data_IF_734884317493
#
_entry.id   IF_734884317493
#
_cell.length_a   1.000
_cell.length_b   1.000
_cell.length_c   1.000
_cell.angle_alpha   90.00
_cell.angle_beta   90.00
_cell.angle_gamma   90.00
#
_symmetry.space_group_name_H-M   'P 1'
#
loop_
_entity.id
_entity.type
_entity.pdbx_description
1 polymer ?
#
# COMPACT_ATOMS: atom_id res chain seq x y z
N UNK A 1 4.66 5.40 -22.22
CA UNK A 1 4.87 6.81 -22.25
C UNK A 1 5.65 7.24 -20.98
N UNK A 2 6.58 8.06 -20.36
CA UNK A 2 7.46 8.69 -19.33
C UNK A 2 6.66 10.15 -19.09
N UNK A 3 6.60 10.56 -18.14
CA UNK A 3 6.23 11.86 -17.36
C UNK A 3 6.41 12.23 -16.80
N UNK A 4 7.68 13.10 -16.38
CA UNK A 4 8.17 14.07 -14.86
C UNK A 4 7.13 15.15 -14.89
N UNK A 5 6.49 15.48 -13.70
CA UNK A 5 5.66 16.24 -13.70
C UNK A 5 5.37 16.13 -12.05
N UNK A 6 5.63 17.73 -11.74
CA UNK A 6 6.46 17.94 -10.10
C UNK A 6 4.28 18.27 -9.63
N UNK A 7 3.98 17.72 -8.54
CA UNK A 7 3.00 17.65 -7.33
C UNK A 7 2.35 19.20 -7.21
N UNK A 8 3.04 20.50 -7.43
CA UNK A 8 2.95 21.78 -7.12
C UNK A 8 3.38 22.46 -8.72
N UNK A 9 3.57 21.76 -9.77
CA UNK A 9 3.55 22.34 -11.35
C UNK A 9 2.87 21.36 -12.25
N UNK A 10 1.65 20.81 -11.97
CA UNK A 10 1.05 20.70 -12.65
C UNK A 10 0.55 21.24 -14.59
N UNK A 11 1.29 20.07 -15.43
CA UNK A 11 1.08 20.11 -16.96
C UNK A 11 -0.22 19.73 -17.34
N UNK A 12 -1.33 20.98 -17.32
CA UNK A 12 -2.82 20.54 -18.01
C UNK A 12 -2.93 19.75 -19.17
N UNK A 13 -1.91 19.57 -19.86
CA UNK A 13 -2.11 19.30 -21.71
C UNK A 13 -1.68 17.81 -21.04
N UNK A 14 -0.69 17.59 -20.63
CA UNK A 14 -0.15 15.66 -20.17
C UNK A 14 -1.65 15.19 -19.27
N UNK A 15 -1.79 15.84 -18.49
CA UNK A 15 -3.05 15.24 -17.33
C UNK A 15 -3.97 15.17 -18.33
N UNK A 16 -4.44 15.60 -19.44
CA UNK A 16 -5.52 15.73 -20.28
C UNK A 16 -5.51 14.93 -21.29
N UNK A 17 -4.00 14.59 -21.76
CA UNK A 17 -3.45 13.51 -22.84
C UNK A 17 -3.74 11.76 -21.71
N UNK A 18 -2.93 12.17 -20.41
CA UNK A 18 -3.30 11.08 -19.46
C UNK A 18 -4.65 10.45 -19.05
N UNK A 19 -5.69 11.52 -18.55
CA UNK A 19 -6.95 11.25 -18.60
C UNK A 19 -7.99 10.61 -20.25
N UNK A 20 -7.63 11.31 -21.31
CA UNK A 20 -7.92 10.20 -22.33
C UNK A 20 -7.66 8.79 -22.70
N UNK A 21 -6.04 9.03 -22.00
CA UNK A 21 -5.74 7.26 -22.05
C UNK A 21 -6.80 6.54 -20.95
N UNK A 22 -7.21 6.92 -19.90
CA UNK A 22 -7.91 6.28 -19.11
C UNK A 22 -9.25 6.06 -19.95
N UNK A 23 -9.35 6.95 -20.24
CA UNK A 23 -11.29 7.24 -20.55
C UNK A 23 -11.49 6.02 -21.65
N UNK A 24 -10.28 5.93 -22.32
CA UNK A 24 -10.31 5.18 -23.76
C UNK A 24 -9.76 3.23 -23.41
N UNK A 25 -9.94 3.12 -22.02
CA UNK A 25 -9.94 1.71 -21.35
C UNK A 25 -8.31 1.66 -21.45
N UNK A 26 -7.10 2.29 -21.59
CA UNK A 26 -5.90 1.96 -21.87
C UNK A 26 -5.24 2.39 -19.88
N UNK A 27 -4.34 2.14 -19.64
CA UNK A 27 -3.30 2.11 -18.16
C UNK A 27 -2.36 3.10 -17.87
N UNK A 28 -2.39 4.01 -16.86
CA UNK A 28 -1.26 5.09 -16.67
C UNK A 28 -1.45 4.95 -15.53
N UNK A 29 0.08 4.67 -15.00
CA UNK A 29 0.33 4.76 -13.65
C UNK A 29 0.48 5.87 -12.94
N UNK A 30 0.26 6.45 -11.58
CA UNK A 30 0.18 7.82 -11.22
C UNK A 30 0.40 7.97 -9.21
N UNK A 31 0.84 8.97 -9.35
CA UNK A 31 1.50 9.11 -7.47
C UNK A 31 0.08 9.15 -7.37
N UNK A 32 0.15 8.53 -5.63
CA UNK A 32 -0.91 9.41 -4.28
C UNK A 32 -0.17 9.40 -3.39
N UNK A 33 -0.54 10.19 -2.44
CA UNK A 33 -0.06 10.22 -0.87
C UNK A 33 0.22 9.07 -0.64
N UNK A 34 -0.39 7.89 -0.94
CA UNK A 34 0.17 6.84 -0.01
C UNK A 34 1.23 5.90 -0.90
N UNK A 35 1.20 5.37 -1.92
CA UNK A 35 1.55 4.62 -2.82
C UNK A 35 1.22 5.19 -4.16
N UNK A 36 2.31 5.04 -5.07
CA UNK A 36 1.75 4.53 -7.11
C UNK A 36 1.15 3.94 -7.23
N UNK A 37 -0.51 4.41 -8.10
CA UNK A 37 -1.37 3.43 -8.19
C UNK A 37 -1.29 3.43 -9.95
N UNK A 38 -1.49 2.20 -10.45
CA UNK A 38 -1.96 1.35 -11.53
C UNK A 38 -3.54 1.71 -12.07
N UNK A 39 -3.86 2.75 -12.23
CA UNK A 39 -5.03 3.18 -12.80
C UNK A 39 -5.43 2.47 -14.70
N UNK A 40 -6.91 2.35 -14.35
CA UNK A 40 -7.89 2.01 -15.55
C UNK A 40 -9.18 2.52 -15.40
N UNK A 41 -9.78 2.63 -16.39
CA UNK A 41 -11.22 3.13 -16.21
C UNK A 41 -12.05 1.88 -15.05
N UNK A 42 -12.80 2.32 -14.35
CA UNK A 42 -12.99 1.84 -13.14
C UNK A 42 -14.87 0.76 -13.86
N UNK A 43 -15.04 1.49 -14.69
CA UNK A 43 -16.50 1.31 -15.52
C UNK A 43 -16.33 -0.25 -16.70
N UNK A 44 -14.95 -0.16 -16.98
CA UNK A 44 -14.53 -1.03 -18.31
C UNK A 44 -13.98 -2.30 -17.84
N UNK A 45 -14.63 -3.16 -17.53
CA UNK A 45 -13.94 -4.73 -17.35
C UNK A 45 -12.98 -4.91 -17.80
N UNK A 46 -13.32 -4.31 -19.57
CA UNK A 46 -11.62 -4.69 -20.53
C UNK A 46 -10.16 -4.13 -19.70
N UNK A 47 -10.84 -2.50 -19.70
CA UNK A 47 -9.40 -1.92 -19.43
C UNK A 47 -9.13 -2.17 -17.71
N UNK A 48 -10.19 -3.12 -16.93
CA UNK A 48 -9.88 -3.64 -15.77
C UNK A 48 -8.93 -5.10 -16.05
N UNK A 49 -8.99 -5.96 -16.81
CA UNK A 49 -8.28 -6.86 -17.07
C UNK A 49 -6.94 -6.42 -17.67
N UNK A 50 -6.18 -5.37 -18.61
CA UNK A 50 -5.00 -4.83 -18.39
C UNK A 50 -4.56 -4.58 -17.46
N UNK A 51 -5.09 -4.34 -15.59
CA UNK A 51 -4.51 -4.16 -14.69
C UNK A 51 -3.78 -5.46 -14.27
N UNK A 52 -4.93 -6.43 -14.40
CA UNK A 52 -4.38 -7.57 -14.39
C UNK A 52 -3.31 -8.41 -14.93
N UNK A 53 -3.31 -8.44 -15.94
CA UNK A 53 -2.68 -8.23 -17.24
C UNK A 53 -0.98 -7.82 -16.84
N UNK A 54 -0.74 -6.82 -16.66
CA UNK A 54 0.12 -5.48 -16.56
C UNK A 54 0.84 -5.96 -15.00
N UNK A 55 0.16 -6.25 -14.02
CA UNK A 55 0.62 -6.70 -12.77
C UNK A 55 1.27 -8.29 -12.58
N UNK A 56 0.44 -9.37 -13.92
CA UNK A 56 0.71 -10.75 -13.14
C UNK A 56 -0.16 -11.04 -11.96
N UNK A 57 -1.05 -10.27 -11.56
CA UNK A 57 -1.87 -10.07 -10.54
C UNK A 57 -3.03 -11.25 -10.96
N UNK A 58 -3.55 -12.27 -9.83
CA UNK A 58 -4.82 -13.40 -9.76
C UNK A 58 -6.19 -12.20 -9.86
N UNK A 59 -6.88 -12.69 -10.47
CA UNK A 59 -8.51 -11.63 -10.63
C UNK A 59 -9.45 -12.32 -9.34
N UNK A 60 -8.98 -12.54 -8.65
CA UNK A 60 -9.61 -12.76 -7.21
C UNK A 60 -9.20 -12.04 -6.42
N UNK A 61 -8.86 -10.96 -6.44
CA UNK A 61 -8.20 -9.35 -5.71
C UNK A 61 -9.28 -8.50 -6.36
N UNK A 62 -9.93 -7.81 -5.70
CA UNK A 62 -10.58 -6.57 -5.90
C UNK A 62 -9.61 -5.53 -5.58
N UNK A 63 -9.63 -4.52 -6.39
CA UNK A 63 -9.63 -3.18 -6.78
C UNK A 63 -9.73 -1.68 -5.99
N UNK A 64 -9.27 -1.04 -5.36
CA UNK A 64 -9.72 0.53 -4.90
C UNK A 64 -10.14 1.03 -6.22
N UNK A 65 -11.55 1.74 -6.00
CA UNK A 65 -11.92 2.46 -6.96
C UNK A 65 -11.53 4.25 -6.04
N UNK A 66 -10.81 4.95 -7.38
CA UNK A 66 -10.43 6.15 -7.12
C UNK A 66 -11.37 7.37 -7.56
N UNK A 67 -11.66 8.14 -7.37
CA UNK A 67 -13.10 9.71 -7.73
C UNK A 67 -11.79 10.63 -6.83
N UNK A 68 -12.26 11.96 -7.60
CA UNK A 68 -11.80 12.95 -7.89
C UNK A 68 -12.62 13.94 -6.44
N UNK A 69 -13.94 13.93 -6.83
CA UNK A 69 -14.79 15.01 -6.35
C UNK A 69 -15.57 13.57 -5.63
N UNK A 70 -16.27 14.32 -3.82
CA UNK A 70 -17.28 13.29 -3.21
C UNK A 70 -18.65 12.87 -3.55
N UNK A 71 -18.64 13.53 -4.51
CA UNK A 71 -20.13 13.28 -4.69
C UNK A 71 -20.13 12.32 -6.03
N UNK A 72 -19.22 12.21 -6.41
CA UNK A 72 -18.73 10.77 -7.62
C UNK A 72 -18.96 9.52 -7.17
N UNK A 73 -18.62 9.32 -5.35
CA UNK A 73 -19.03 8.53 -4.83
C UNK A 73 -21.01 8.04 -5.51
N UNK A 74 -21.99 8.80 -5.58
CA UNK A 74 -23.07 8.40 -5.60
C UNK A 74 -23.60 7.41 -6.09
N UNK A 75 -23.25 7.49 -7.79
CA UNK A 75 -23.65 6.46 -8.84
C UNK A 75 -22.97 5.01 -8.98
N UNK A 76 -21.75 5.03 -7.87
CA UNK A 76 -20.69 3.63 -7.79
C UNK A 76 -21.45 2.93 -6.58
N UNK A 77 -22.41 3.32 -5.55
CA UNK A 77 -22.75 2.92 -4.38
C UNK A 77 -24.41 2.51 -4.45
N UNK A 78 -25.12 1.69 -3.84
CA UNK A 78 -26.29 1.47 -3.53
C UNK A 78 -26.66 2.62 -2.72
N UNK A 79 -26.22 2.95 -1.63
CA UNK A 79 -26.49 4.06 -0.26
C UNK A 79 -25.10 4.23 0.19
N UNK A 80 -25.15 5.45 0.81
CA UNK A 80 -24.30 5.79 1.71
C UNK A 80 -24.70 6.24 3.46
N UNK A 81 -24.18 5.24 3.97
CA UNK A 81 -24.78 5.19 5.86
C UNK A 81 -24.04 6.71 6.08
N UNK A 82 -24.64 6.79 7.33
CA UNK A 82 -24.42 8.05 7.62
C UNK A 82 -22.95 8.09 8.18
N UNK A 83 -22.28 7.14 8.78
CA UNK A 83 -21.22 6.73 8.90
C UNK A 83 -20.11 6.63 7.84
N UNK A 84 -20.38 6.85 6.54
CA UNK A 84 -20.00 6.97 5.59
C UNK A 84 -19.54 8.10 5.40
N UNK A 85 -20.71 9.34 5.52
CA UNK A 85 -20.99 10.49 4.82
C UNK A 85 -19.65 11.33 6.24
N UNK A 86 -19.82 10.82 7.47
CA UNK A 86 -18.81 11.41 8.51
C UNK A 86 -17.61 11.26 8.12
N UNK A 87 -17.29 10.07 8.10
CA UNK A 87 -16.00 9.72 7.57
C UNK A 87 -15.36 10.42 6.33
N UNK A 88 -16.47 10.67 5.06
CA UNK A 88 -15.92 11.25 3.74
C UNK A 88 -15.89 12.62 4.11
N UNK A 89 -16.29 12.83 5.31
CA UNK A 89 -16.37 14.89 5.59
C UNK A 89 -14.69 14.54 6.14
N UNK A 90 -14.44 13.52 6.95
CA UNK A 90 -13.43 13.94 7.94
C UNK A 90 -11.83 13.71 7.38
N UNK A 91 -12.22 12.29 6.47
CA UNK A 91 -10.70 12.19 5.93
C UNK A 91 -10.99 12.22 4.25
N UNK A 92 -11.82 12.10 3.61
CA UNK A 92 -12.20 12.38 2.54
C UNK A 92 -11.26 14.27 2.20
N UNK A 93 -10.35 14.80 0.79
CA UNK A 93 -9.58 13.38 0.20
C UNK A 93 -8.30 12.96 0.86
N UNK A 94 -7.98 11.88 1.08
CA UNK A 94 -6.92 11.18 1.86
C UNK A 94 -6.54 9.54 1.94
N UNK A 95 -5.90 9.25 3.39
CA UNK A 95 -5.77 7.66 3.21
C UNK A 95 -6.65 6.85 3.52
N UNK A 96 -7.77 7.02 3.76
CA UNK A 96 -8.82 6.04 4.42
C UNK A 96 -9.57 5.57 3.18
N UNK A 97 -9.88 4.48 2.57
CA UNK A 97 -10.55 3.77 1.83
C UNK A 97 -11.55 3.21 2.53
N UNK A 98 -12.89 3.30 2.06
CA UNK A 98 -14.51 2.63 2.56
C UNK A 98 -14.89 1.89 1.95
N UNK A 99 -15.28 0.40 2.38
CA UNK A 99 -15.85 -0.20 1.54
C UNK A 99 -17.63 -0.14 1.88
N UNK A 100 -17.84 0.43 0.39
CA UNK A 100 -19.70 0.49 0.08
C UNK A 100 -20.53 -1.10 -0.61
N UNK A 101 -21.83 -1.05 -0.06
CA UNK A 101 -22.35 -1.84 -1.38
C UNK A 101 -21.91 -1.27 -2.63
N UNK A 102 -21.91 -2.05 -3.74
CA UNK A 102 -21.95 -1.71 -5.22
C UNK A 102 -22.61 -1.47 -5.82
N UNK A 103 -23.07 -0.99 -6.65
CA UNK A 103 -23.77 -0.45 -7.86
C UNK A 103 -23.82 -1.18 -9.02
N UNK A 104 -24.61 -1.49 -9.84
CA UNK A 104 -24.39 -2.38 -10.60
C UNK A 104 -23.68 -1.72 -11.96
N UNK A 105 -23.54 -0.32 -11.91
CA UNK A 105 -22.43 0.20 -12.64
C UNK A 105 -20.82 0.15 -12.46
N UNK A 106 -21.01 -1.10 -11.23
CA UNK A 106 -19.44 -1.17 -11.16
C UNK A 106 -19.03 -2.77 -11.53
N UNK A 107 -18.32 -3.22 -12.61
CA UNK A 107 -18.17 -4.37 -13.04
C UNK A 107 -17.48 -5.45 -11.70
N UNK A 108 -17.90 -6.31 -11.87
CA UNK A 108 -17.68 -7.47 -11.06
C UNK A 108 -15.86 -7.70 -11.37
N UNK A 109 -14.92 -7.62 -12.62
CA UNK A 109 -13.93 -7.55 -12.51
C UNK A 109 -13.27 -6.18 -11.35
N UNK A 110 -13.78 -5.40 -11.15
CA UNK A 110 -12.91 -4.48 -10.13
C UNK A 110 -13.30 -5.40 -8.79
N UNK A 111 -14.53 -6.08 -8.54
CA UNK A 111 -14.69 -6.19 -6.88
C UNK A 111 -14.36 -7.82 -6.66
N UNK A 112 -13.86 -8.38 -7.46
CA UNK A 112 -13.15 -9.57 -7.60
C UNK A 112 -15.26 -10.95 -7.60
N UNK A 113 -16.09 -10.68 -8.00
CA UNK A 113 -17.16 -10.64 -7.79
C UNK A 113 -18.06 -10.19 -6.56
N UNK A 114 -17.31 -9.32 -5.30
CA UNK A 114 -18.06 -9.23 -4.61
C UNK A 114 -19.08 -8.15 -4.31
N UNK A 115 -20.21 -7.77 -3.68
CA UNK A 115 -21.35 -7.31 -3.78
C UNK A 115 -20.52 -6.06 -3.18
N UNK A 116 -19.38 -5.81 -2.13
CA UNK A 116 -18.81 -4.69 -2.00
C UNK A 116 -17.94 -4.06 -2.67
N UNK A 117 -17.68 -2.77 -2.62
CA UNK A 117 -16.35 -2.29 -3.19
C UNK A 117 -15.96 -1.16 -2.54
N UNK A 118 -14.47 -1.07 -2.41
CA UNK A 118 -13.47 -0.02 -2.06
C UNK A 118 -13.58 1.37 -2.50
N UNK A 119 -13.88 2.07 -2.42
CA UNK A 119 -13.63 4.04 -2.89
C UNK A 119 -12.78 4.86 -1.89
N UNK A 120 -11.89 5.83 -2.50
CA UNK A 120 -11.36 6.57 -2.00
C UNK A 120 -11.02 7.59 -3.25
N UNK A 121 -10.80 8.63 -2.06
CA UNK A 121 -10.78 10.39 -2.84
C UNK A 121 -9.18 10.56 -2.18
N UNK A 122 -7.80 10.35 -3.28
CA UNK A 122 -6.57 10.52 -2.74
C UNK A 122 -6.52 11.92 -2.46
N UNK A 123 -5.21 12.43 -1.77
CA UNK A 123 -5.03 13.76 -1.80
C UNK A 123 -4.09 14.41 -1.99
N UNK A 124 -3.53 13.60 -3.18
CA UNK A 124 -2.30 13.82 -4.16
C UNK A 124 -3.20 14.93 -5.14
N UNK A 125 -2.48 16.22 -5.59
CA UNK A 125 -2.74 17.16 -6.62
C UNK A 125 -3.01 16.54 -8.01
N UNK A 126 -1.81 15.71 -8.26
CA UNK A 126 -1.84 15.08 -9.62
C UNK A 126 -3.12 14.05 -9.79
N UNK A 127 -3.51 12.89 -8.84
CA UNK A 127 -4.19 11.93 -8.58
C UNK A 127 -5.88 12.47 -8.78
N UNK A 128 -5.65 13.50 -8.49
CA UNK A 128 -6.96 14.27 -8.32
C UNK A 128 -6.95 14.87 -9.77
N UNK A 129 -6.67 16.00 -9.92
CA UNK A 129 -6.38 16.28 -11.69
C UNK A 129 -6.52 15.25 -12.40
N UNK A 130 -5.29 13.75 -12.56
CA UNK A 130 -5.50 13.06 -13.55
C UNK A 130 -7.28 12.60 -13.22
N UNK A 131 -7.98 12.23 -12.47
CA UNK A 131 -9.29 11.44 -12.34
C UNK A 131 -10.58 12.58 -12.78
N UNK A 132 -9.93 13.64 -12.56
CA UNK A 132 -10.94 14.80 -12.73
C UNK A 132 -10.87 14.54 -14.76
N UNK A 133 -9.83 15.44 -14.72
CA UNK A 133 -9.04 15.25 -16.53
C UNK A 133 -9.81 13.57 -17.30
N UNK A 134 -9.55 12.18 -16.31
CA UNK A 134 -10.22 11.50 -16.85
C UNK A 134 -11.89 11.01 -17.22
N UNK A 135 -12.26 11.98 -16.47
CA UNK A 135 -14.04 12.05 -16.22
C UNK A 135 -14.91 10.36 -16.08
N UNK A 136 -14.21 9.75 -15.29
CA UNK A 136 -14.36 8.34 -14.96
C UNK A 136 -13.66 8.07 -13.75
N UNK A 137 -14.29 7.46 -13.32
CA UNK A 137 -13.88 6.86 -11.95
C UNK A 137 -12.36 5.88 -12.06
N UNK A 138 -11.48 6.17 -11.22
CA UNK A 138 -10.38 4.90 -11.65
C UNK A 138 -9.76 3.89 -10.77
N UNK A 139 -10.12 2.96 -11.16
CA UNK A 139 -9.47 1.25 -10.56
C UNK A 139 -8.32 1.58 -10.05
N UNK A 140 -7.72 1.30 -9.32
CA UNK A 140 -5.99 1.51 -9.00
C UNK A 140 -5.29 0.88 -7.86
N UNK A 141 -4.73 -0.64 -8.22
CA UNK A 141 -4.33 -1.55 -7.35
C UNK A 141 -2.67 -0.43 -7.16
N UNK A 142 -1.76 -0.72 -6.35
CA UNK A 142 -0.08 -0.56 -6.34
C UNK A 142 0.09 -0.64 -7.76
N UNK A 143 1.46 0.26 -8.21
CA UNK A 143 1.78 0.01 -9.80
C UNK A 143 3.33 -0.97 -9.63
N UNK A 144 3.33 -2.13 -8.58
CA UNK A 144 3.92 -2.84 -9.09
C UNK A 144 4.21 -4.27 -9.44
N UNK A 145 5.04 -5.01 -10.00
CA UNK A 145 4.47 -6.62 -10.60
C UNK A 145 4.22 -6.99 -9.11
N UNK A 146 3.13 -7.95 -9.05
CA UNK A 146 2.50 -8.95 -8.20
C UNK A 146 3.46 -9.53 -6.91
N UNK A 147 3.46 -9.68 -5.99
CA UNK A 147 3.97 -9.59 -4.85
C UNK A 147 5.30 -8.91 -4.27
N UNK A 148 5.97 -8.19 -4.99
CA UNK A 148 7.39 -6.62 -4.61
C UNK A 148 6.66 -5.79 -3.97
N UNK A 149 7.50 -4.97 -3.41
CA UNK A 149 7.08 -4.11 -2.60
C UNK A 149 6.46 -3.11 -3.28
N UNK A 150 5.38 -2.14 -2.40
CA UNK A 150 4.80 -1.29 -3.52
C UNK A 150 5.88 -0.21 -3.81
N UNK A 151 5.34 0.63 -4.99
CA UNK A 151 6.08 1.50 -5.21
C UNK A 151 6.02 3.07 -5.03
N UNK A 152 6.78 3.63 -3.92
CA UNK A 152 6.92 4.86 -3.30
C UNK A 152 7.54 6.27 -4.07
N UNK A 153 8.57 5.38 -5.32
CA UNK A 153 8.76 6.49 -6.35
C UNK A 153 8.48 6.03 -7.92
N UNK A 154 8.61 7.00 -8.48
CA UNK A 154 8.58 7.01 -10.23
C UNK A 154 9.38 5.61 -10.59
N UNK A 155 10.49 6.11 -10.34
CA UNK A 155 11.57 5.04 -10.54
C UNK A 155 11.35 3.45 -10.13
N UNK A 156 10.71 3.17 -8.98
CA UNK A 156 10.28 1.86 -8.97
C UNK A 156 8.76 1.77 -9.71
N UNK A 157 8.25 2.54 -10.39
CA UNK A 157 7.23 2.39 -11.32
C UNK A 157 7.46 1.85 -12.67
N UNK A 158 8.62 2.29 -12.88
CA UNK A 158 9.29 2.17 -14.00
C UNK A 158 10.36 0.80 -14.42
N UNK A 159 10.59 0.70 -13.20
CA UNK A 159 11.22 -0.88 -13.28
C UNK A 159 10.17 -2.27 -13.36
N UNK A 160 9.17 -1.55 -12.82
CA UNK A 160 8.10 -2.76 -12.79
C UNK A 160 6.93 -2.77 -13.95
N UNK A 161 6.98 -1.45 -14.73
CA UNK A 161 5.74 -1.50 -15.71
C UNK A 161 6.15 -0.67 -16.90
N UNK A 162 7.65 -0.43 -16.90
CA UNK A 162 7.70 0.02 -18.28
C UNK A 162 7.45 -0.68 -19.62
N UNK A 163 6.47 -0.72 -20.54
CA UNK A 163 6.59 -1.55 -21.67
C UNK A 163 5.46 -2.48 -21.70
N UNK A 164 4.99 -2.48 -20.00
CA UNK A 164 3.70 -2.65 -20.01
C UNK A 164 2.02 -2.21 -19.86
N UNK A 165 2.50 -1.03 -19.90
CA UNK A 165 1.29 0.13 -19.42
C UNK A 165 1.21 1.58 -20.39
N UNK A 166 0.48 2.71 -20.76
CA UNK A 166 0.37 3.43 -21.48
C UNK A 166 1.22 4.24 -21.16
N UNK A 167 0.98 4.61 -20.02
CA UNK A 167 1.86 6.09 -19.57
C UNK A 167 2.02 5.31 -17.85
N UNK A 168 3.25 6.10 -17.90
CA UNK A 168 3.55 6.46 -15.92
C UNK A 168 3.89 8.07 -15.95
N UNK A 169 3.50 8.56 -15.10
CA UNK A 169 3.30 9.56 -14.35
C UNK A 169 4.32 9.97 -13.26
N UNK A 170 5.47 9.99 -13.54
CA UNK A 170 6.72 9.98 -12.48
C UNK A 170 5.87 11.81 -11.14
N UNK A 171 5.81 11.69 -10.30
CA UNK A 171 5.71 12.87 -9.39
C UNK A 171 6.45 13.00 -8.37
N UNK A 172 7.30 12.32 -8.06
CA UNK A 172 8.04 12.64 -6.78
C UNK A 172 7.95 11.23 -6.14
N UNK A 173 8.52 11.32 -4.59
CA UNK A 173 8.18 10.28 -3.69
C UNK A 173 6.37 10.45 -2.67
N UNK A 174 6.22 9.17 -2.82
CA UNK A 174 4.98 9.15 -1.95
C UNK A 174 5.41 9.80 0.05
N UNK A 175 4.71 10.49 0.49
CA UNK A 175 4.07 10.75 1.44
C UNK A 175 4.05 9.66 2.60
N UNK A 176 3.30 9.09 2.69
CA UNK A 176 3.28 8.18 3.48
C UNK A 176 3.48 7.00 3.45
N UNK A 177 3.63 6.64 2.49
CA UNK A 177 4.62 5.51 1.99
C UNK A 177 4.15 4.16 2.50
N UNK A 178 2.97 4.19 3.11
CA UNK A 178 1.82 2.82 3.51
C UNK A 178 0.84 3.14 2.18
N UNK A 179 0.19 2.04 2.31
CA UNK A 179 -1.29 1.54 1.37
C UNK A 179 -2.16 2.40 2.39
N UNK A 180 -3.39 3.13 1.97
CA UNK A 180 -4.56 3.19 2.44
C UNK A 180 -5.24 2.49 4.06
N UNK A 181 -5.62 2.93 5.00
CA UNK A 181 -6.48 2.26 5.47
C UNK A 181 -7.74 1.57 5.40
N UNK A 182 -8.51 0.30 4.90
CA UNK A 182 -9.75 -0.10 4.47
C UNK A 182 -10.38 -0.27 5.45
N UNK A 183 -11.59 0.35 5.42
CA UNK A 183 -12.78 0.38 6.62
C UNK A 183 -13.86 -0.25 5.83
N UNK A 184 -14.38 -0.95 6.49
CA UNK A 184 -15.97 -1.91 6.71
C UNK A 184 -16.72 -1.73 6.78
N UNK A 185 -17.54 -0.79 6.37
CA UNK A 185 -18.77 0.42 7.11
C UNK A 185 -20.16 -0.60 6.71
N UNK A 186 -20.05 -1.79 5.51
CA UNK A 186 -21.37 -2.36 5.35
C UNK A 186 -22.29 -3.23 6.67
N UNK A 187 -21.46 -3.31 7.76
CA UNK A 187 -22.14 -4.27 9.20
C UNK A 187 -21.81 -2.78 9.99
N UNK A 188 -22.77 -3.61 11.28
CA UNK A 188 -23.23 -2.30 12.55
C UNK A 188 -21.90 -2.23 13.11
N UNK A 189 -20.45 -2.58 13.10
CA UNK A 189 -19.77 -2.22 14.15
C UNK A 189 -18.45 -1.82 12.81
N UNK A 190 -17.91 -0.73 12.24
CA UNK A 190 -16.79 -0.20 11.01
C UNK A 190 -15.62 -1.38 11.59
N UNK A 191 -15.37 -2.13 10.62
CA UNK A 191 -14.33 -2.79 10.23
C UNK A 191 -13.05 -2.76 10.10
N UNK A 192 -11.75 -2.67 10.66
CA UNK A 192 -10.79 -2.30 9.87
C UNK A 192 -10.21 -3.70 9.12
N UNK A 193 -10.16 -3.87 7.46
CA UNK A 193 -9.83 -4.74 7.07
C UNK A 193 -8.24 -4.86 6.60
N UNK A 194 -7.66 -3.58 6.54
CA UNK A 194 -6.34 -3.15 6.36
C UNK A 194 -5.57 -2.12 7.19
N UNK A 195 -5.02 -1.88 8.04
CA UNK A 195 -4.35 -0.88 8.83
C UNK A 195 -3.18 0.11 7.79
N UNK A 196 -3.43 1.18 7.80
CA UNK A 196 -2.57 2.13 6.82
C UNK A 196 -2.41 3.88 7.26
N UNK A 197 -2.39 4.34 7.04
CA UNK A 197 -2.15 5.84 7.41
C UNK A 197 -3.07 6.56 8.41
N UNK A 198 -4.54 6.49 8.11
CA UNK A 198 -5.56 6.56 8.84
C UNK A 198 -5.25 5.40 10.25
N UNK A 199 -5.09 5.77 11.52
CA UNK A 199 -5.13 4.89 12.93
C UNK A 199 -6.48 4.29 13.29
N UNK A 200 -6.44 3.35 14.07
CA UNK A 200 -7.86 3.23 14.67
C UNK A 200 -8.15 3.65 15.53
N UNK A 201 -7.25 4.27 16.50
CA UNK A 201 -7.31 5.65 17.71
C UNK A 201 -7.95 6.82 16.43
N UNK A 202 -7.76 7.30 15.29
CA UNK A 202 -8.59 8.30 14.93
C UNK A 202 -9.83 8.30 14.54
N UNK A 203 -9.90 6.66 14.25
CA UNK A 203 -11.72 6.22 13.55
C UNK A 203 -12.29 6.54 14.91
N UNK A 204 -11.98 6.09 16.04
CA UNK A 204 -12.83 5.94 16.84
C UNK A 204 -12.89 7.26 17.68
N UNK A 205 -11.85 8.11 17.79
CA UNK A 205 -12.22 9.45 18.20
C UNK A 205 -13.30 9.83 17.29
N UNK A 206 -13.53 9.21 16.31
CA UNK A 206 -14.87 10.12 15.29
C UNK A 206 -16.29 9.16 15.15
N UNK A 207 -16.21 7.61 15.85
CA UNK A 207 -16.89 6.65 15.93
C UNK A 207 -17.55 6.19 17.12
N UNK A 208 -16.84 6.26 17.72
CA UNK A 208 -16.42 5.61 19.59
C UNK A 208 -15.97 4.44 19.21
N UNK A 209 -16.58 3.33 19.06
CA UNK A 209 -15.99 1.56 18.30
C UNK A 209 -15.67 1.28 17.13
N UNK A 210 -14.52 0.81 17.15
CA UNK A 210 -14.39 0.10 15.45
C UNK A 210 -13.62 -0.93 15.79
N UNK A 211 -13.72 -2.23 14.90
CA UNK A 211 -12.99 -3.65 15.17
C UNK A 211 -12.06 -3.63 14.37
N UNK A 212 -11.31 -4.57 14.18
CA UNK A 212 -9.93 -5.18 13.91
C UNK A 212 -10.45 -6.36 12.93
N UNK A 213 -9.88 -7.10 11.92
CA UNK A 213 -10.04 -8.28 11.26
C UNK A 213 -8.99 -8.80 12.04
N UNK A 214 -9.57 -10.49 12.57
CA UNK A 214 -8.78 -10.90 12.86
C UNK A 214 -7.43 -11.67 12.31
N UNK A 215 -7.81 -11.75 10.95
CA UNK A 215 -6.80 -11.77 9.76
C UNK A 215 -5.52 -11.28 9.82
N UNK A 216 -5.46 -9.83 10.79
CA UNK A 216 -4.57 -8.83 10.62
C UNK A 216 -3.43 -9.40 11.77
N UNK A 217 -4.43 -9.58 13.15
CA UNK A 217 -3.08 -10.30 13.73
C UNK A 217 -3.10 -11.70 13.76
N UNK A 218 -3.80 -12.56 12.93
CA UNK A 218 -3.72 -14.14 12.83
C UNK A 218 -3.79 -15.12 11.47
N UNK A 219 -2.41 -14.68 10.79
CA UNK A 219 -2.67 -15.26 9.53
C UNK A 219 -3.82 -16.40 9.11
N UNK A 220 -3.86 -17.73 10.15
CA UNK A 220 -3.99 -18.79 9.85
C UNK A 220 -5.78 -18.20 9.97
N UNK A 221 -6.58 -17.13 10.39
CA UNK A 221 -7.67 -16.90 10.69
C UNK A 221 -8.32 -15.95 9.34
N UNK A 222 -7.27 -16.37 8.10
CA UNK A 222 -7.65 -15.54 6.43
C UNK A 222 -8.75 -16.91 6.13
N UNK A 223 -9.40 -15.62 5.46
CA UNK A 223 -10.90 -16.48 4.60
C UNK A 223 -10.49 -16.65 3.51
N UNK A 224 -10.99 -17.77 2.94
CA UNK A 224 -10.86 -18.05 1.24
C UNK A 224 -10.84 -17.07 0.21
N UNK A 225 -11.78 -16.03 0.56
CA UNK A 225 -12.04 -14.92 -0.45
C UNK A 225 -11.45 -13.50 0.25
N UNK A 226 -10.65 -12.96 0.09
CA UNK A 226 -10.49 -11.37 0.78
C UNK A 226 -11.30 -10.65 0.04
N UNK A 227 -11.47 -9.62 0.65
CA UNK A 227 -12.89 -8.48 0.94
C UNK A 227 -12.08 -7.35 0.51
N UNK A 228 -10.87 -7.27 0.58
CA UNK A 228 -9.98 -6.42 0.28
C UNK A 228 -8.40 -5.94 0.41
N UNK A 229 -7.82 -5.82 -0.71
CA UNK A 229 -6.69 -6.19 -1.17
C UNK A 229 -5.66 -6.13 0.12
N UNK A 230 -4.58 -7.11 -0.43
CA UNK A 230 -3.65 -7.64 0.50
C UNK A 230 -3.75 -8.50 1.84
N UNK A 231 -4.98 -9.44 1.73
CA UNK A 231 -5.45 -10.26 2.67
C UNK A 231 -4.68 -11.59 2.70
N UNK A 232 -4.19 -11.80 1.54
CA UNK A 232 -4.58 -13.10 1.36
C UNK A 232 -3.14 -14.08 0.88
N UNK A 233 -2.15 -13.11 0.24
CA UNK A 233 -0.72 -13.21 -0.51
C UNK A 233 0.37 -12.75 0.47
N UNK A 234 1.44 -13.45 0.15
CA UNK A 234 2.59 -13.23 0.61
C UNK A 234 3.09 -11.80 -0.66
N UNK A 235 2.91 -10.75 0.21
CA UNK A 235 2.85 -9.14 0.00
C UNK A 235 3.92 -8.25 0.08
N UNK A 236 4.50 -7.69 -0.59
CA UNK A 236 5.90 -6.80 -0.01
C UNK A 236 6.80 -7.60 0.01
N UNK A 237 7.01 -8.47 -0.81
CA UNK A 237 8.20 -9.36 -0.40
C UNK A 237 9.32 -8.89 -1.20
N UNK A 238 10.55 -8.33 -0.66
CA UNK A 238 11.69 -8.12 -1.75
C UNK A 238 12.52 -9.32 -2.39
N UNK A 239 13.32 -9.35 -3.12
CA UNK A 239 13.92 -10.51 -3.55
C UNK A 239 14.50 -11.54 -2.55
N UNK A 240 15.38 -10.75 -1.56
CA UNK A 240 16.06 -11.30 -0.52
C UNK A 240 14.88 -12.08 0.57
N UNK A 241 15.18 -13.14 1.16
CA UNK A 241 14.53 -13.28 2.35
C UNK A 241 14.40 -12.60 3.62
N UNK A 242 13.39 -12.40 4.25
CA UNK A 242 12.97 -11.27 5.44
C UNK A 242 12.69 -12.22 6.64
N UNK A 243 13.77 -11.86 7.83
CA UNK A 243 13.38 -12.01 9.32
C UNK A 243 12.95 -11.18 9.94
N UNK A 244 12.15 -10.70 10.57
CA UNK A 244 11.78 -9.85 11.72
C UNK A 244 11.87 -10.47 13.02
N UNK A 245 12.76 -9.04 13.62
CA UNK A 245 13.31 -9.26 15.37
C UNK A 245 12.13 -8.80 15.83
N UNK A 246 11.70 -9.33 16.80
CA UNK A 246 10.80 -8.87 17.78
C UNK A 246 10.81 -8.61 19.03
N UNK A 247 11.15 -7.86 19.88
CA UNK A 247 11.94 -7.52 21.40
C UNK A 247 12.51 -5.90 21.95
N UNK A 248 12.03 -6.13 23.15
CA UNK A 248 12.93 -4.47 23.54
C UNK A 248 14.26 -4.37 22.95
N UNK A 249 14.49 -3.02 22.39
CA UNK A 249 15.21 -2.67 21.31
C UNK A 249 16.86 -3.21 21.27
N UNK A 250 17.66 -2.91 23.05
CA UNK A 250 19.01 -3.56 23.05
C UNK A 250 19.05 -4.91 22.80
N UNK A 251 17.90 -5.97 23.10
CA UNK A 251 18.43 -7.49 22.66
C UNK A 251 18.10 -7.88 21.23
N UNK A 252 17.22 -6.72 20.67
CA UNK A 252 16.94 -7.00 18.71
C UNK A 252 17.97 -6.59 18.43
N UNK A 253 18.82 -5.73 18.76
CA UNK A 253 20.30 -5.65 18.24
C UNK A 253 21.19 -6.55 18.54
N UNK A 254 21.09 -6.90 19.35
CA UNK A 254 22.29 -8.08 19.98
C UNK A 254 21.90 -9.47 18.97
N UNK A 255 20.36 -9.71 18.79
CA UNK A 255 20.06 -11.02 18.56
C UNK A 255 20.47 -10.81 17.26
N UNK A 256 20.09 -9.51 16.46
CA UNK A 256 20.22 -9.36 14.87
C UNK A 256 21.99 -9.41 14.55
N UNK A 257 22.47 -8.99 15.34
CA UNK A 257 24.18 -9.15 15.49
C UNK A 257 24.34 -10.55 15.37
N UNK A 258 23.80 -11.76 16.27
CA UNK A 258 24.12 -13.07 16.33
C UNK A 258 23.84 -13.54 15.18
N UNK A 259 22.66 -13.48 14.53
CA UNK A 259 22.02 -13.95 13.48
C UNK A 259 22.76 -13.63 12.26
N UNK A 260 23.36 -12.17 11.89
CA UNK A 260 24.31 -11.86 10.97
C UNK A 260 25.59 -12.80 11.01
N UNK A 261 25.85 -12.48 11.85
CA UNK A 261 27.68 -13.58 11.95
C UNK A 261 26.82 -15.03 11.56
N UNK A 262 26.05 -15.61 12.31
CA UNK A 262 25.17 -16.92 11.67
C UNK A 262 25.43 -17.26 10.47
N UNK A 263 24.76 -16.11 9.56
CA UNK A 263 24.23 -16.64 7.89
C UNK A 263 25.34 -16.13 7.52
N UNK A 264 26.07 -15.39 7.97
CA UNK A 264 27.32 -14.99 7.02
C UNK A 264 28.62 -16.16 7.49
N UNK A 265 28.47 -16.94 8.31
CA UNK A 265 29.14 -18.12 8.52
C UNK A 265 28.68 -18.70 7.49
N UNK A 266 27.35 -18.83 7.26
CA UNK A 266 26.54 -19.57 6.64
C UNK A 266 27.13 -19.33 4.91
N UNK A 267 27.95 -18.33 4.70
CA UNK A 267 28.10 -17.82 3.39
C UNK A 267 27.15 -16.97 2.34
N UNK A 268 25.99 -16.47 3.37
CA UNK A 268 24.99 -15.92 3.12
C UNK A 268 25.41 -13.89 3.13
N UNK A 269 25.48 -13.58 2.29
CA UNK A 269 25.43 -11.77 2.16
C UNK A 269 23.88 -11.18 2.73
N UNK A 270 24.26 -10.69 4.22
CA UNK A 270 23.32 -10.24 5.19
C UNK A 270 23.00 -8.67 4.90
N UNK A 271 21.61 -7.80 5.18
CA UNK A 271 21.39 -6.58 5.15
C UNK A 271 20.45 -6.18 6.11
N UNK A 272 20.89 -5.52 6.96
CA UNK A 272 19.61 -5.07 7.63
C UNK A 272 18.87 -3.97 8.09
N UNK A 273 17.86 -3.98 8.32
CA UNK A 273 16.85 -2.98 8.49
C UNK A 273 17.15 -2.17 9.83
N UNK A 274 16.86 -0.98 10.33
CA UNK A 274 17.14 -0.60 11.66
C UNK A 274 16.55 0.44 11.59
N UNK A 275 16.35 0.87 12.94
CA UNK A 275 16.06 2.67 13.33
C UNK A 275 16.82 3.43 13.11
N UNK A 276 16.66 4.92 12.88
CA UNK A 276 18.16 5.60 12.91
C UNK A 276 18.46 5.58 14.96
N UNK A 277 17.92 5.21 15.53
CA UNK A 277 18.66 5.41 16.78
C UNK A 277 19.25 3.84 17.40
N UNK A 278 19.63 3.17 16.29
CA UNK A 278 20.31 1.96 16.34
C UNK A 278 21.17 1.37 15.17
N UNK A 279 21.50 2.38 14.18
CA UNK A 279 21.94 2.28 12.92
C UNK A 279 23.41 1.65 13.10
N UNK A 280 24.12 3.31 13.79
CA UNK A 280 25.49 2.63 14.50
C UNK A 280 25.93 2.10 15.43
N UNK A 281 24.99 0.62 15.68
CA UNK A 281 25.20 -0.15 16.85
C UNK A 281 25.62 -1.32 15.60
N UNK A 282 25.39 -1.23 14.65
CA UNK A 282 25.75 -2.49 13.79
C UNK A 282 26.86 -2.32 13.28
N UNK A 283 27.72 -1.56 13.13
CA UNK A 283 29.15 -1.50 12.85
C UNK A 283 29.43 -1.59 11.22
N UNK A 284 30.26 -2.43 10.80
CA UNK A 284 30.19 -2.63 9.36
C UNK A 284 29.20 -3.35 8.12
N UNK A 285 28.02 -3.62 8.84
CA UNK A 285 27.47 -4.48 8.00
C UNK A 285 26.43 -3.48 7.15
N UNK A 286 25.83 -4.04 5.92
CA UNK A 286 25.23 -3.71 5.28
C UNK A 286 23.49 -2.81 6.00
N UNK A 287 23.63 -2.06 6.18
CA UNK A 287 22.60 -1.55 7.06
C UNK A 287 22.12 0.04 6.07
N UNK A 288 20.43 -0.59 6.45
CA UNK A 288 19.46 0.62 5.86
C UNK A 288 18.69 0.72 7.30
N UNK A 289 18.36 2.37 7.31
CA UNK A 289 17.39 2.76 8.51
C UNK A 289 16.28 2.95 7.77
N UNK A 290 15.56 2.24 8.21
CA UNK A 290 13.47 2.99 7.96
C UNK A 290 13.56 3.94 8.63
N UNK A 291 14.00 4.67 9.26
CA UNK A 291 13.26 6.20 9.86
C UNK A 291 13.75 5.79 11.48
N UNK A 292 13.19 6.96 12.45
CA UNK A 292 12.92 7.10 13.77
C UNK A 292 12.22 6.40 14.41
N UNK A 293 12.30 5.64 14.97
CA UNK A 293 11.33 4.93 15.94
C UNK A 293 10.72 5.53 17.04
N UNK A 294 11.09 7.39 17.07
CA UNK A 294 10.73 8.24 17.84
C UNK A 294 9.52 8.54 16.95
N UNK A 295 9.73 8.76 15.79
CA UNK A 295 8.57 9.48 14.71
C UNK A 295 8.18 8.23 14.10
N UNK A 296 7.51 7.30 14.17
CA UNK A 296 7.07 6.08 13.34
C UNK A 296 6.27 6.86 12.00
N UNK A 297 5.94 7.87 11.67
CA UNK A 297 5.84 8.40 10.56
C UNK A 297 6.60 8.32 9.54
N UNK A 298 8.14 8.59 9.93
CA UNK A 298 9.12 8.31 9.21
C UNK A 298 9.34 7.12 8.72
N UNK A 299 9.14 5.86 9.89
CA UNK A 299 9.28 4.43 8.90
C UNK A 299 8.05 3.88 7.98
N UNK A 300 6.78 4.48 8.53
CA UNK A 300 5.92 4.31 7.30
C UNK A 300 5.95 5.35 5.90
N UNK A 301 6.63 5.98 5.59
CA UNK A 301 7.26 6.80 4.41
C UNK A 301 8.55 5.81 3.75
N UNK A 302 9.58 5.17 5.02
CA UNK A 302 10.55 4.69 4.18
C UNK A 302 10.45 3.45 3.64
N UNK A 303 9.77 1.86 4.68
CA UNK A 303 9.71 1.28 4.60
C UNK A 303 9.77 0.61 3.21
N UNK A 304 8.95 0.82 2.60
CA UNK A 304 9.00 0.21 0.95
C UNK A 304 10.34 0.36 0.10
N UNK A 305 10.59 1.59 0.21
CA UNK A 305 12.09 2.47 -0.32
C UNK A 305 12.86 1.76 0.35
N UNK A 306 13.26 1.35 1.68
CA UNK A 306 14.39 0.13 2.23
C UNK A 306 14.24 -0.89 1.36
N UNK A 307 12.94 -1.78 1.15
CA UNK A 307 12.70 -2.95 0.99
C UNK A 307 13.36 -2.87 -0.35
N UNK A 308 12.96 -2.10 -1.41
CA UNK A 308 13.10 -1.84 -2.68
C UNK A 308 15.26 -1.71 -3.34
N UNK A 309 15.74 -0.80 -1.61
CA UNK A 309 16.97 -0.76 -2.27
C UNK A 309 18.10 -1.37 -2.16
N UNK A 310 16.92 -2.85 -0.81
CA UNK A 310 17.87 -3.85 -0.94
C UNK A 310 17.92 -4.99 -2.26
N UNK A 311 17.03 -4.88 -3.31
CA UNK A 311 16.72 -5.39 -4.43
C UNK A 311 17.29 -4.91 -5.42
N UNK A 312 18.28 -3.74 -4.79
CA UNK A 312 19.27 -3.05 -6.18
C UNK A 312 20.83 -3.58 -5.60
N UNK A 313 20.57 -4.30 -4.23
CA UNK A 313 22.36 -5.47 -3.88
C UNK A 313 21.70 -6.65 -4.18
N UNK A 314 22.80 -7.62 -3.48
CA UNK A 314 22.67 -8.56 -4.00
C UNK A 314 22.69 -9.66 -2.58
N UNK A 315 21.91 -8.98 -1.71
CA UNK A 315 21.71 -9.08 -0.33
C UNK A 315 20.50 -10.78 -0.55
N UNK A 316 21.17 -11.68 0.74
CA UNK A 316 20.29 -13.10 0.35
C UNK A 316 19.17 -13.15 1.51
N UNK A 317 19.59 -12.31 2.34
CA UNK A 317 18.44 -12.21 3.81
C UNK A 317 18.74 -10.90 4.25
N UNK A 318 17.65 -10.30 4.60
CA UNK A 318 17.12 -9.13 5.58
C UNK A 318 16.76 -9.49 6.71
N UNK A 319 17.64 -8.56 7.82
CA UNK A 319 17.59 -8.75 9.29
C UNK A 319 16.64 -7.45 9.38
N UNK A 320 15.34 -7.76 9.84
CA UNK A 320 14.58 -6.35 10.77
C UNK A 320 14.15 -6.35 11.65
N UNK A 321 14.74 -5.02 12.44
CA UNK A 321 13.71 -4.44 13.33
C UNK A 321 12.86 -4.40 13.65
N UNK A 322 12.17 -5.55 14.74
CA UNK A 322 10.46 -4.59 14.72
C UNK A 322 9.96 -3.14 15.01
N UNK A 323 8.89 -2.71 15.14
CA UNK A 323 8.32 -1.62 15.65
C UNK A 323 7.58 -2.18 16.55
N UNK A 324 7.04 -0.80 17.28
CA UNK A 324 6.10 -1.17 18.59
C UNK A 324 4.82 -0.82 17.69
N UNK A 325 3.84 -1.85 17.64
CA UNK A 325 2.96 -2.13 17.44
C UNK A 325 1.39 -1.59 18.03
N UNK A 326 1.61 0.13 17.75
CA UNK A 326 1.32 0.49 18.67
C UNK A 326 0.39 1.58 17.25
N UNK A 327 -0.68 2.64 17.25
CA UNK A 327 -0.93 3.54 16.08
C UNK A 327 -0.37 3.09 14.79
N UNK A 328 0.54 3.94 14.07
CA UNK A 328 0.58 3.65 12.69
C UNK A 328 2.09 2.13 12.68
N UNK A 329 2.02 2.10 13.62
CA UNK A 329 2.87 1.06 14.00
C UNK A 329 2.14 -0.19 13.48
N UNK A 330 0.76 -0.37 14.18
CA UNK A 330 0.13 -1.63 13.48
C UNK A 330 0.10 -1.69 11.89
N UNK A 331 0.53 -0.71 10.94
CA UNK A 331 0.38 -0.69 9.60
C UNK A 331 1.95 -0.94 9.08
N UNK A 332 2.72 -0.21 9.91
CA UNK A 332 4.34 -1.39 9.73
C UNK A 332 4.37 -2.13 10.07
N UNK A 333 4.22 -2.82 11.19
CA UNK A 333 4.34 -4.00 11.12
C UNK A 333 3.20 -5.20 10.94
N UNK A 334 2.44 -5.17 10.25
CA UNK A 334 1.55 -5.63 8.88
C UNK A 334 2.27 -5.74 7.82
N UNK A 335 3.02 -4.35 7.31
CA UNK A 335 3.79 -4.47 5.99
C UNK A 335 4.97 -5.88 6.48
N UNK A 336 5.51 -5.35 7.29
CA UNK A 336 6.84 -5.91 7.70
C UNK A 336 6.83 -7.49 7.71
N UNK A 337 5.11 -7.98 8.62
CA UNK A 337 5.92 -9.21 8.60
C UNK A 337 5.16 -10.19 7.68
N UNK A 338 4.56 -9.94 6.94
CA UNK A 338 3.94 -9.96 5.33
C UNK A 338 4.76 -10.11 4.21
N UNK A 339 6.36 -8.79 4.69
CA UNK A 339 7.50 -9.49 3.55
C UNK A 339 8.13 -10.26 3.93
N UNK A 340 8.23 -10.47 5.38
CA UNK A 340 8.59 -11.99 6.24
C UNK A 340 7.88 -12.90 5.53
N UNK A 341 7.37 -12.76 4.90
CA UNK A 341 5.99 -14.07 5.14
C UNK A 341 5.66 -15.04 6.65
N UNK A 342 5.82 -14.33 7.64
CA UNK A 342 5.38 -14.21 9.15
C UNK A 342 7.16 -15.19 9.93
N UNK A 343 8.09 -15.05 8.90
CA UNK A 343 8.81 -15.07 9.79
C UNK A 343 9.80 -14.15 10.75
N UNK A 344 9.30 -14.95 12.06
CA UNK A 344 9.37 -13.65 13.03
C UNK A 344 10.39 -14.55 14.16
N UNK A 345 11.51 -14.03 14.45
CA UNK A 345 12.29 -14.37 15.31
C UNK A 345 11.96 -13.50 16.72
N UNK A 346 11.65 -13.73 18.20
CA UNK A 346 11.50 -13.19 19.57
C UNK A 346 13.24 -12.92 19.82
N UNK A 347 13.66 -11.62 20.46
CA UNK A 347 15.31 -11.54 20.62
C UNK A 347 14.93 -12.17 21.84
N UNK A 348 14.48 -12.66 22.59
CA UNK A 348 14.59 -13.23 24.07
C UNK A 348 14.88 -14.76 24.15
N UNK A 349 14.27 -15.31 22.57
CA UNK A 349 15.00 -16.92 22.51
C UNK A 349 15.92 -16.70 21.66
#
# INVERSE_FOLDING_TARGET
MVIGMEPNKIDRRLIVECGSILRNGGVVAFPTETVYGLGANALDANAIKKIFEAKGRPSDNPLIVHIAKKEDVIPLVKNIPEIGRILMEKFWPGPLTLLFEKSDIIPNEVTAGLSTVGIRMPSHPIAGALIEAAQVPVAAPSANTSGRPSPTKGQHVIEDMMGRVDAIISGGECNVGLESTVLDITGDIPMILRPGGVTKEMLEAVLGQVAVDAAIEDPSKSVEKPKSPGMKYTHYAPKADVIVVEGPVEQMVMKIKVLEREYRAKGKRVGIICTEETKDLYGEAMVKSMGSRQVPETIAACIFKVLREFDETDVDIILSEAVEAVEIGQAIMNRLKKAAGYRIIHAEE
#
